data_IF_470313041130
#
_entry.id   IF_470313041130
#
_cell.length_a   1.000
_cell.length_b   1.000
_cell.length_c   1.000
_cell.angle_alpha   90.00
_cell.angle_beta   90.00
_cell.angle_gamma   90.00
#
_symmetry.space_group_name_H-M   'P 1'
#
loop_
_entity.id
_entity.type
_entity.pdbx_description
1 polymer ?
#
# COMPACT_ATOMS: atom_id res chain seq x y z
N UNK A 1 6.33 72.02 -6.81
CA UNK A 1 7.08 71.12 -5.90
C UNK A 1 6.05 70.72 -4.91
N UNK A 2 4.87 71.28 -4.18
CA UNK A 2 4.11 70.60 -3.20
C UNK A 2 3.20 69.85 -3.72
N UNK A 3 2.59 69.69 -5.23
CA UNK A 3 1.80 68.51 -5.34
C UNK A 3 2.24 67.54 -6.13
N UNK A 4 3.77 67.45 -6.48
CA UNK A 4 4.32 66.38 -7.20
C UNK A 4 4.82 65.70 -5.59
N UNK A 5 5.04 66.08 -4.71
CA UNK A 5 5.33 65.79 -3.00
C UNK A 5 4.34 64.56 -2.76
N UNK A 6 3.04 64.98 -2.77
CA UNK A 6 1.82 64.90 -2.16
C UNK A 6 1.61 63.47 -3.40
N UNK A 7 1.86 63.90 -4.71
CA UNK A 7 1.15 62.92 -5.47
C UNK A 7 2.60 61.32 -5.66
N UNK A 8 3.55 61.94 -5.34
CA UNK A 8 4.66 60.39 -4.98
C UNK A 8 4.36 59.87 -3.87
N UNK A 9 3.88 61.03 -2.79
CA UNK A 9 3.54 60.18 -0.84
C UNK A 9 2.23 59.21 -1.68
N UNK A 10 1.36 59.50 -2.14
CA UNK A 10 0.33 58.63 -2.38
C UNK A 10 0.65 57.49 -3.18
N UNK A 11 1.44 57.57 -3.83
CA UNK A 11 1.83 56.33 -5.06
C UNK A 11 2.61 55.59 -4.27
N UNK A 12 3.52 55.93 -3.35
CA UNK A 12 4.06 54.93 -2.33
C UNK A 12 3.03 53.96 -1.26
N UNK A 13 2.31 55.09 -0.59
CA UNK A 13 1.31 54.79 0.14
C UNK A 13 0.35 53.56 -0.84
N UNK A 14 -0.17 53.51 -2.06
CA UNK A 14 -0.85 52.65 -2.77
C UNK A 14 0.34 50.94 -3.05
N UNK A 15 1.61 51.18 -3.65
CA UNK A 15 2.30 50.13 -3.82
C UNK A 15 2.87 49.15 -2.27
N UNK A 16 2.99 50.27 -1.26
CA UNK A 16 3.09 49.53 0.08
C UNK A 16 1.76 48.84 0.75
N UNK A 17 0.39 49.09 0.11
CA UNK A 17 -0.97 48.76 0.80
C UNK A 17 -0.84 47.22 -0.27
N UNK A 18 -0.42 47.22 -1.33
CA UNK A 18 -0.71 46.50 -2.04
C UNK A 18 0.28 45.61 -2.26
N UNK A 19 1.57 45.57 -1.60
CA UNK A 19 2.41 44.62 -1.46
C UNK A 19 1.93 43.96 -0.32
N UNK A 20 1.01 44.45 0.94
CA UNK A 20 0.81 44.00 2.24
C UNK A 20 -0.66 43.17 1.64
N UNK A 21 -1.19 43.53 0.97
CA UNK A 21 -2.62 42.46 -0.18
C UNK A 21 -2.13 41.41 -0.15
N UNK A 22 -0.26 41.14 -0.78
CA UNK A 22 -0.15 39.72 -1.45
C UNK A 22 0.65 39.12 -0.66
N UNK A 23 1.19 39.41 0.69
CA UNK A 23 1.47 39.07 1.76
C UNK A 23 0.25 38.16 2.34
N UNK A 24 -0.92 38.27 2.12
CA UNK A 24 -1.93 37.33 2.93
C UNK A 24 -2.09 35.66 1.87
N UNK A 25 -0.97 35.61 1.63
CA UNK A 25 -0.86 34.15 0.74
C UNK A 25 -1.58 33.08 1.76
N UNK A 26 -2.92 32.59 1.51
CA UNK A 26 -3.39 31.68 1.82
C UNK A 26 -2.58 30.10 2.48
N UNK A 27 -1.75 30.18 3.44
CA UNK A 27 -1.13 28.64 4.12
C UNK A 27 -1.92 27.56 3.71
N UNK A 28 -1.79 26.69 2.72
CA UNK A 28 -1.98 25.74 2.10
C UNK A 28 -1.12 25.09 2.49
N UNK A 29 -1.74 24.16 3.72
CA UNK A 29 -0.68 23.06 4.66
C UNK A 29 -0.46 21.50 3.63
N UNK A 30 0.07 21.45 2.99
CA UNK A 30 0.56 20.54 1.99
C UNK A 30 1.31 19.75 3.28
N UNK A 31 0.49 18.53 3.85
CA UNK A 31 0.74 17.67 4.39
C UNK A 31 1.14 16.52 3.75
N UNK A 32 2.97 16.64 3.75
CA UNK A 32 3.63 15.74 3.09
C UNK A 32 3.81 14.16 4.48
N UNK A 33 2.93 13.04 3.92
CA UNK A 33 2.97 11.75 4.87
C UNK A 33 4.36 11.32 4.37
N UNK A 34 5.70 10.84 4.86
CA UNK A 34 6.91 10.38 4.60
C UNK A 34 6.38 8.94 4.61
N UNK A 35 4.99 8.43 4.83
CA UNK A 35 5.67 7.12 5.05
C UNK A 35 4.31 6.54 3.26
N UNK A 36 4.54 7.43 2.65
CA UNK A 36 3.77 6.99 1.48
C UNK A 36 1.99 6.50 1.43
N UNK A 37 1.83 6.61 2.55
CA UNK A 37 0.17 6.36 2.73
C UNK A 37 -0.67 7.82 2.67
N UNK A 38 -1.87 7.79 2.22
CA UNK A 38 -2.41 8.73 1.90
C UNK A 38 -3.81 8.52 2.33
N UNK A 39 -3.87 8.22 4.00
CA UNK A 39 -5.27 7.81 4.20
C UNK A 39 -6.08 9.31 5.08
N UNK A 40 -7.35 9.34 4.32
CA UNK A 40 -8.21 9.92 5.11
C UNK A 40 -7.80 10.86 6.52
N UNK A 41 -8.13 11.61 7.01
CA UNK A 41 -8.07 12.00 8.60
C UNK A 41 -9.24 11.54 9.26
N UNK A 42 -10.16 11.06 8.83
CA UNK A 42 -11.38 10.40 9.46
C UNK A 42 -11.60 9.08 9.61
N UNK A 43 -10.07 8.18 8.93
CA UNK A 43 -9.90 6.92 9.05
C UNK A 43 -9.04 6.91 10.47
N UNK A 44 -9.75 5.82 10.96
CA UNK A 44 -9.03 5.77 12.08
C UNK A 44 -8.92 4.17 12.84
N UNK A 45 -9.67 3.41 11.80
CA UNK A 45 -9.60 1.76 12.32
C UNK A 45 -9.33 0.76 11.08
N UNK A 46 -8.57 -0.03 10.86
CA UNK A 46 -8.60 -1.33 10.15
C UNK A 46 -8.87 -2.64 11.10
N UNK A 47 -9.30 -3.60 10.22
CA UNK A 47 -9.29 -4.65 10.27
C UNK A 47 -9.35 -5.46 9.36
N UNK A 48 -8.03 -6.83 9.43
CA UNK A 48 -7.86 -8.07 8.63
C UNK A 48 -8.72 -8.93 9.09
N UNK A 49 -9.74 -9.79 7.88
CA UNK A 49 -10.28 -11.29 8.19
C UNK A 49 -9.09 -12.55 8.42
N UNK A 50 -8.72 -13.00 8.46
CA UNK A 50 -7.81 -14.12 8.73
C UNK A 50 -8.58 -14.91 7.23
N UNK A 51 -6.94 -14.83 6.28
CA UNK A 51 -7.23 -15.82 4.91
C UNK A 51 -7.30 -17.04 4.59
N UNK A 52 -8.12 -17.92 4.74
CA UNK A 52 -8.10 -19.34 4.30
C UNK A 52 -7.18 -19.59 3.06
N UNK A 53 -6.61 -20.90 2.83
CA UNK A 53 -6.12 -21.18 1.92
C UNK A 53 -6.93 -22.12 1.24
N UNK A 54 -7.31 -22.06 0.13
CA UNK A 54 -8.36 -22.65 -0.67
C UNK A 54 -7.47 -23.24 -2.22
N UNK A 55 -6.57 -23.26 -2.23
CA UNK A 55 -5.38 -23.60 -3.07
C UNK A 55 -5.53 -25.18 -2.81
N UNK A 56 -5.15 -25.61 -4.39
CA UNK A 56 -5.19 -27.35 -4.96
C UNK A 56 -4.27 -27.70 -3.90
N UNK A 57 -3.57 -27.08 -3.59
CA UNK A 57 -2.03 -27.16 -2.59
C UNK A 57 -1.87 -26.30 -1.54
N UNK A 58 -1.63 -26.72 -0.04
CA UNK A 58 -1.62 -26.20 0.86
C UNK A 58 0.10 -26.14 1.70
N UNK A 59 0.21 -24.86 2.14
CA UNK A 59 1.04 -24.88 2.74
C UNK A 59 0.32 -24.06 4.48
N UNK A 60 0.93 -24.97 5.26
CA UNK A 60 -0.18 -25.05 7.07
C UNK A 60 0.51 -23.54 7.06
N UNK A 61 1.74 -22.72 6.79
CA UNK A 61 2.23 -21.37 7.18
C UNK A 61 1.57 -20.77 6.53
N UNK A 62 1.21 -20.56 5.49
CA UNK A 62 0.97 -19.27 4.65
C UNK A 62 -0.23 -18.41 4.89
N UNK A 63 -1.25 -18.84 5.34
CA UNK A 63 -2.52 -18.14 5.81
C UNK A 63 -2.08 -17.32 7.04
N UNK A 64 -1.52 -17.93 8.17
CA UNK A 64 -0.77 -17.00 9.15
C UNK A 64 -0.31 -16.15 8.46
N UNK A 65 0.81 -16.34 8.24
CA UNK A 65 1.76 -15.54 7.30
C UNK A 65 1.50 -14.18 6.96
N UNK A 66 0.68 -14.31 5.84
CA UNK A 66 -0.35 -13.46 5.01
C UNK A 66 -0.76 -12.89 5.80
N UNK A 67 -1.82 -13.25 7.00
CA UNK A 67 -2.61 -12.41 7.72
C UNK A 67 -2.00 -11.55 8.39
N UNK A 68 -0.60 -12.02 9.38
CA UNK A 68 0.17 -11.30 10.31
C UNK A 68 0.70 -10.48 9.47
N UNK A 69 1.28 -10.81 8.09
CA UNK A 69 1.64 -9.77 7.63
C UNK A 69 0.95 -8.58 6.94
N UNK A 70 -0.12 -8.71 6.94
CA UNK A 70 -0.87 -7.70 6.42
C UNK A 70 -1.16 -6.90 7.50
N UNK A 71 -1.51 -7.43 8.35
CA UNK A 71 -1.78 -6.49 9.81
C UNK A 71 -0.48 -5.46 10.54
N UNK A 72 0.54 -6.26 10.59
CA UNK A 72 1.97 -5.65 10.56
C UNK A 72 2.36 -4.53 9.27
N UNK A 73 1.67 -4.64 8.15
CA UNK A 73 2.04 -3.73 7.40
C UNK A 73 1.06 -2.37 7.68
N UNK A 74 0.13 -2.36 8.14
CA UNK A 74 -1.03 -1.55 8.53
C UNK A 74 -0.29 -0.98 9.80
N UNK A 75 -0.18 -1.89 10.88
CA UNK A 75 0.37 -1.35 11.83
C UNK A 75 1.70 -0.03 12.50
N UNK A 76 2.32 -0.47 11.06
CA UNK A 76 3.56 -0.01 11.34
C UNK A 76 3.68 1.13 10.02
N UNK A 77 3.02 1.18 9.42
CA UNK A 77 2.93 2.18 7.93
C UNK A 77 2.13 2.91 8.10
N UNK A 78 0.74 2.94 9.35
CA UNK A 78 -0.27 3.94 8.97
C UNK A 78 -0.92 4.30 10.89
N UNK A 79 -1.28 5.49 10.94
CA UNK A 79 -1.54 6.10 11.93
C UNK A 79 -3.31 4.99 12.56
N UNK A 80 -3.91 4.21 11.74
CA UNK A 80 -4.80 2.98 12.02
C UNK A 80 -5.00 2.20 12.91
N UNK A 81 -5.73 2.08 14.13
CA UNK A 81 -5.87 1.26 15.19
C UNK A 81 -5.87 -0.19 14.83
N UNK A 82 -5.95 -1.36 14.97
CA UNK A 82 -6.68 -2.59 14.34
C UNK A 82 -7.32 -3.07 15.40
N UNK A 83 -8.57 -3.73 15.05
CA UNK A 83 -9.85 -3.91 15.47
C UNK A 83 -10.47 -5.47 15.01
N UNK A 84 -10.90 -6.15 15.72
CA UNK A 84 -11.02 -7.51 15.33
C UNK A 84 -12.08 -7.36 14.01
N UNK A 85 -13.40 -6.25 14.16
CA UNK A 85 -13.77 -6.43 12.80
C UNK A 85 -14.46 -4.85 12.54
N UNK A 86 -15.01 -4.74 11.26
CA UNK A 86 -15.76 -3.40 11.34
C UNK A 86 -15.00 -2.31 11.07
N UNK A 87 -13.68 -2.22 10.70
CA UNK A 87 -12.65 -1.70 10.65
C UNK A 87 -13.27 -0.28 9.58
N UNK A 88 -12.89 0.90 9.73
CA UNK A 88 -13.04 2.00 9.02
C UNK A 88 -12.41 1.64 7.70
N UNK A 89 -11.11 0.67 7.58
CA UNK A 89 -10.63 -0.02 6.08
C UNK A 89 -10.38 -1.56 6.95
N UNK A 90 -11.15 -2.49 6.13
CA UNK A 90 -11.59 -3.61 6.41
C UNK A 90 -11.04 -5.01 4.90
N UNK A 91 -10.05 -6.11 5.57
CA UNK A 91 -9.49 -6.04 4.21
C UNK A 91 -9.99 -8.10 4.80
N UNK A 92 -10.63 -8.48 3.62
CA UNK A 92 -11.05 -9.93 3.52
C UNK A 92 -10.69 -10.30 2.07
N UNK A 93 -10.32 -12.00 2.73
CA UNK A 93 -9.97 -12.49 1.34
C UNK A 93 -9.85 -13.98 1.42
N UNK A 94 -9.11 -14.80 0.12
CA UNK A 94 -8.71 -16.02 0.59
C UNK A 94 -7.43 -16.03 -0.40
N UNK A 95 -6.75 -17.07 0.29
CA UNK A 95 -5.59 -17.69 -1.04
C UNK A 95 -6.14 -18.74 -1.85
N UNK A 96 -5.88 -18.83 -3.25
CA UNK A 96 -6.33 -19.11 -4.49
C UNK A 96 -5.80 -19.99 -5.27
N UNK A 97 -4.43 -19.42 -4.91
CA UNK A 97 -3.25 -20.78 -5.98
C UNK A 97 -2.29 -20.36 -5.23
N UNK A 98 -1.61 -21.72 -4.93
CA UNK A 98 -0.32 -21.79 -4.52
C UNK A 98 0.25 -22.97 -5.19
N UNK A 99 1.37 -22.99 -6.06
CA UNK A 99 1.64 -24.05 -7.00
C UNK A 99 3.35 -23.24 -7.28
N UNK A 100 3.86 -24.86 -7.62
CA UNK A 100 4.94 -24.79 -7.88
C UNK A 100 5.31 -25.53 -9.64
N UNK A 101 5.82 -25.18 -10.45
CA UNK A 101 5.94 -24.58 -11.47
C UNK A 101 7.67 -24.75 -12.19
N UNK A 102 8.17 -25.67 -13.46
CA UNK A 102 9.32 -25.26 -13.95
C UNK A 102 9.17 -23.94 -14.60
N UNK A 103 9.96 -23.02 -14.03
CA UNK A 103 10.42 -21.84 -14.88
C UNK A 103 11.40 -21.73 -15.87
N UNK A 104 11.34 -21.30 -16.90
CA UNK A 104 11.82 -21.57 -18.82
C UNK A 104 13.42 -21.46 -18.16
N UNK A 105 13.89 -21.85 -19.50
CA UNK A 105 15.52 -22.06 -18.90
C UNK A 105 15.65 -20.53 -19.44
N UNK A 106 16.84 -19.69 -18.98
CA UNK A 106 17.78 -18.69 -19.90
C UNK A 106 18.64 -19.33 -20.51
N UNK A 107 18.89 -19.17 -22.03
CA UNK A 107 19.97 -19.92 -22.80
C UNK A 107 21.34 -20.15 -22.80
N UNK A 108 21.66 -19.37 -21.92
CA UNK A 108 23.04 -19.74 -21.48
C UNK A 108 23.58 -20.51 -20.13
N UNK A 109 22.99 -20.33 -19.34
CA UNK A 109 23.00 -21.10 -18.32
C UNK A 109 22.35 -22.52 -17.79
N UNK A 110 22.30 -24.11 -17.70
CA UNK A 110 22.13 -25.15 -17.58
C UNK A 110 21.40 -24.88 -16.12
N UNK A 111 21.40 -23.93 -15.65
CA UNK A 111 20.33 -23.98 -14.27
C UNK A 111 18.79 -23.98 -14.29
N UNK A 112 18.17 -25.79 -14.32
CA UNK A 112 16.96 -25.62 -14.27
C UNK A 112 16.28 -24.95 -13.18
N UNK A 113 15.24 -23.91 -13.19
CA UNK A 113 14.44 -23.14 -11.79
C UNK A 113 12.86 -23.58 -11.78
N UNK A 114 13.00 -23.66 -10.62
CA UNK A 114 11.19 -24.00 -10.20
C UNK A 114 10.60 -22.59 -9.89
N UNK A 115 9.42 -22.33 -10.19
CA UNK A 115 8.60 -20.88 -9.37
C UNK A 115 7.39 -21.41 -8.65
N UNK A 116 7.72 -20.86 -7.52
CA UNK A 116 6.54 -20.99 -6.23
C UNK A 116 5.77 -19.67 -6.70
N UNK A 117 4.30 -19.84 -7.17
CA UNK A 117 3.41 -18.58 -7.58
C UNK A 117 2.47 -18.79 -6.27
N UNK A 118 2.32 -18.10 -5.66
CA UNK A 118 0.60 -17.40 -4.83
C UNK A 118 -0.14 -16.28 -5.60
N UNK A 119 -1.50 -16.92 -5.28
CA UNK A 119 -2.39 -16.01 -5.77
C UNK A 119 -3.39 -16.06 -4.64
N UNK A 120 -3.65 -14.33 -4.59
CA UNK A 120 -4.43 -14.56 -3.57
C UNK A 120 -5.81 -13.08 -3.81
N UNK A 121 -6.94 -13.38 -3.82
CA UNK A 121 -8.35 -12.58 -4.16
C UNK A 121 -8.28 -11.78 -2.47
N UNK A 122 -8.67 -10.46 -3.03
CA UNK A 122 -8.78 -9.47 -1.82
C UNK A 122 -10.16 -8.62 -2.29
N UNK A 123 -10.82 -8.58 -0.96
CA UNK A 123 -11.62 -7.26 -1.05
C UNK A 123 -11.06 -6.27 0.03
N UNK A 124 -10.99 -5.59 -0.52
CA UNK A 124 -10.91 -4.06 0.85
C UNK A 124 -12.16 -3.02 0.49
N UNK A 125 -12.83 -3.18 1.17
CA UNK A 125 -13.74 -2.02 1.84
C UNK A 125 -13.03 -0.89 2.66
N UNK A 126 -13.99 0.44 2.36
CA UNK A 126 -13.26 1.59 2.96
C UNK A 126 -14.88 2.32 3.50
N UNK A 127 -15.21 2.05 5.05
CA UNK A 127 -16.42 2.44 4.88
C UNK A 127 -16.90 3.89 5.08
N UNK A 128 -15.94 4.68 5.25
CA UNK A 128 -15.88 6.47 4.99
C UNK A 128 -15.91 6.65 3.27
N UNK A 129 -15.63 5.39 2.33
CA UNK A 129 -16.15 6.28 0.81
C UNK A 129 -15.73 4.84 0.17
N UNK A 130 -17.52 4.45 0.02
CA UNK A 130 -17.70 3.26 -0.93
C UNK A 130 -17.39 3.14 -2.46
N UNK A 131 -16.97 3.78 -2.70
CA UNK A 131 -16.16 4.12 -4.12
C UNK A 131 -14.94 3.83 -4.63
N UNK A 132 -14.16 3.96 -3.02
CA UNK A 132 -12.73 3.46 -2.88
C UNK A 132 -12.60 1.77 -2.72
N UNK A 133 -13.51 0.94 -2.31
CA UNK A 133 -13.81 0.04 -2.15
C UNK A 133 -13.52 -0.40 -3.22
N UNK A 134 -12.42 -2.17 -2.86
CA UNK A 134 -12.43 -3.05 -4.30
C UNK A 134 -12.43 -4.55 -4.03
N UNK A 135 -12.45 -5.07 -4.73
CA UNK A 135 -12.33 -6.95 -5.07
C UNK A 135 -10.76 -7.08 -6.23
N UNK A 136 -9.79 -7.51 -5.46
CA UNK A 136 -8.62 -7.65 -7.07
C UNK A 136 -7.87 -9.10 -6.44
N UNK A 137 -6.98 -9.22 -7.29
CA UNK A 137 -6.65 -10.45 -7.22
C UNK A 137 -4.84 -9.85 -7.48
N UNK A 138 -4.47 -10.46 -6.55
CA UNK A 138 -2.61 -10.01 -6.42
C UNK A 138 -2.06 -11.49 -6.69
N UNK A 139 -0.89 -11.47 -7.40
CA UNK A 139 0.20 -12.76 -7.84
C UNK A 139 1.28 -12.22 -7.79
N UNK A 140 1.96 -12.71 -6.67
CA UNK A 140 3.42 -12.60 -6.61
C UNK A 140 4.27 -14.09 -6.89
N UNK A 141 5.49 -14.06 -6.88
CA UNK A 141 6.38 -15.54 -6.83
C UNK A 141 7.71 -14.90 -6.43
N UNK A 142 8.56 -16.36 -6.10
CA UNK A 142 9.94 -16.34 -6.38
C UNK A 142 10.30 -17.82 -6.85
N UNK A 143 11.65 -17.31 -7.59
CA UNK A 143 12.23 -18.85 -7.87
C UNK A 143 13.27 -19.18 -7.39
N UNK A 144 13.46 -20.74 -7.72
CA UNK A 144 14.57 -21.65 -6.88
C UNK A 144 15.06 -22.81 -7.15
N UNK A 145 16.27 -22.86 -7.17
CA UNK A 145 16.60 -24.17 -7.97
C UNK A 145 16.11 -25.52 -7.84
N UNK A 146 15.67 -26.13 -9.07
CA UNK A 146 14.96 -27.07 -9.52
C UNK A 146 15.26 -28.38 -8.59
N UNK A 147 17.13 -28.37 -7.69
CA UNK A 147 17.43 -29.36 -7.14
C UNK A 147 17.30 -29.17 -6.08
N UNK A 148 16.41 -28.74 -5.37
CA UNK A 148 15.78 -28.38 -4.01
C UNK A 148 14.63 -28.92 -4.00
N UNK A 149 14.02 -29.41 -2.86
CA UNK A 149 12.75 -29.71 -2.74
C UNK A 149 11.55 -28.85 -2.01
N UNK A 150 10.42 -28.32 -2.93
CA UNK A 150 9.44 -27.13 -2.42
C UNK A 150 9.66 -27.06 -1.09
N UNK A 151 9.35 -28.19 -0.17
CA UNK A 151 9.15 -28.68 1.82
C UNK A 151 10.80 -27.93 2.43
N UNK A 152 11.36 -27.89 1.46
CA UNK A 152 12.98 -27.09 1.97
C UNK A 152 13.12 -26.13 1.71
N UNK A 153 12.57 -24.93 1.36
CA UNK A 153 12.34 -23.81 0.38
C UNK A 153 11.31 -23.00 0.81
N UNK A 154 10.15 -23.80 1.47
CA UNK A 154 8.50 -22.76 1.17
C UNK A 154 9.15 -21.90 2.64
N UNK A 155 9.51 -22.10 3.57
CA UNK A 155 9.91 -21.65 4.90
C UNK A 155 10.38 -20.22 4.45
N UNK A 156 11.48 -20.20 3.47
CA UNK A 156 12.08 -19.23 3.32
C UNK A 156 11.20 -18.43 1.83
N UNK A 157 10.95 -18.78 0.94
CA UNK A 157 10.41 -18.29 -0.15
C UNK A 157 8.66 -17.48 0.01
N UNK A 158 8.06 -18.38 1.14
CA UNK A 158 7.02 -17.69 1.43
C UNK A 158 7.41 -16.50 2.09
N UNK A 159 7.68 -16.11 3.20
CA UNK A 159 7.34 -14.59 3.96
C UNK A 159 7.97 -13.71 2.26
N UNK A 160 8.89 -14.10 1.68
CA UNK A 160 9.32 -12.93 0.70
C UNK A 160 8.38 -12.60 -0.44
N UNK A 161 7.11 -13.98 -0.77
CA UNK A 161 5.75 -13.69 -1.82
C UNK A 161 5.18 -12.87 -1.49
N UNK A 162 5.25 -13.02 0.13
CA UNK A 162 3.78 -12.75 1.11
C UNK A 162 4.06 -11.06 1.06
N UNK A 163 5.39 -10.51 1.35
CA UNK A 163 6.15 -9.39 1.57
C UNK A 163 5.34 -8.47 0.13
N UNK A 164 6.12 -8.53 -0.57
CA UNK A 164 5.28 -8.88 -2.20
C UNK A 164 4.39 -8.39 -1.99
N UNK A 165 3.09 -9.06 -1.74
CA UNK A 165 1.90 -9.47 -2.34
C UNK A 165 0.86 -8.33 -1.11
N UNK A 166 1.50 -8.22 0.24
CA UNK A 166 0.78 -7.05 0.65
C UNK A 166 1.28 -5.36 0.83
N UNK A 167 2.62 -5.58 0.07
CA UNK A 167 2.91 -4.68 -0.68
C UNK A 167 2.46 -4.12 -1.59
N UNK A 168 1.46 -4.71 -2.65
CA UNK A 168 0.63 -4.47 -3.40
C UNK A 168 -0.95 -4.13 -2.64
N UNK A 169 -0.96 -4.74 -1.59
CA UNK A 169 -1.87 -4.16 -1.16
C UNK A 169 -2.27 -2.89 -0.22
N UNK A 170 -1.20 -2.62 0.06
CA UNK A 170 -1.25 -1.70 0.81
C UNK A 170 -0.77 -0.31 -0.28
N UNK A 171 -0.36 -0.13 -1.53
CA UNK A 171 -0.42 0.80 -2.39
C UNK A 171 -1.58 0.36 -2.87
N UNK A 172 -2.40 -0.16 -3.03
CA UNK A 172 -3.77 0.02 -3.81
C UNK A 172 -5.06 0.53 -2.73
N UNK A 173 -4.76 0.37 -1.68
CA UNK A 173 -5.49 0.89 -0.75
C UNK A 173 -5.20 2.11 0.06
N UNK A 174 -3.65 2.00 0.57
CA UNK A 174 -3.34 3.47 0.84
C UNK A 174 -2.65 4.38 0.40
N UNK A 175 -2.26 4.13 -0.86
CA UNK A 175 -1.15 5.31 -1.74
C UNK A 175 -1.84 5.65 -2.69
N UNK A 176 -3.20 5.34 -3.48
CA UNK A 176 -4.01 5.69 -4.71
C UNK A 176 -5.07 6.33 -4.49
N UNK A 177 -4.93 7.52 -3.63
CA UNK A 177 -5.56 8.44 -3.66
C UNK A 177 -5.91 9.77 -4.51
#
# INVERSE_FOLDING_TARGET
>A
RTIDMIFKMKIKLAITALCAALLTGCGVAIKYSLSGASIPPDARTFSVAYFPNNATMVAPILSSTLTDALVDMFTRRTRLMQVEEGGDFAFEGEIINYTSTTASVSSDEVALLNRLTITIKVRFTNALDEKQSWNRTFTSYEDYESTRLLTEVEGELIPQIVDKLVTDIFQASASNW
#
